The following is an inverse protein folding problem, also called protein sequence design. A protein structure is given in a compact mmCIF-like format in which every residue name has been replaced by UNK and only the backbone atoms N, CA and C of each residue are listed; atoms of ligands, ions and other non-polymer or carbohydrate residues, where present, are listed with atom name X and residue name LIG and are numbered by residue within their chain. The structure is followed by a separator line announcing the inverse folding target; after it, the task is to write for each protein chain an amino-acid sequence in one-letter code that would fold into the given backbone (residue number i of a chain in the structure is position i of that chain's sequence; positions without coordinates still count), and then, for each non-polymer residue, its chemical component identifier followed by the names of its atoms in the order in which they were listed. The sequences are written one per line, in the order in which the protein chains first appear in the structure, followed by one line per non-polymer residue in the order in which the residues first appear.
data_IF_805388399888
#
_entry.id   IF_805388399888
#
_cell.length_a   1.000
_cell.length_b   1.000
_cell.length_c   1.000
_cell.angle_alpha   90.00
_cell.angle_beta   90.00
_cell.angle_gamma   90.00
#
_symmetry.space_group_name_H-M   'P 1'
#
loop_
_entity.id
_entity.type
_entity.pdbx_description
1 polymer ?
#
# COMPACT_ATOMS: atom_id res chain seq x y z
N UNK A 1 0.90 -24.85 -9.25
CA UNK A 1 0.47 -24.41 -8.55
C UNK A 1 1.54 -25.21 -7.36
N UNK A 2 2.78 -25.10 -7.16
CA UNK A 2 3.97 -26.40 -6.16
C UNK A 2 4.44 -25.32 -5.31
N UNK A 3 3.91 -24.10 -5.11
CA UNK A 3 4.88 -23.24 -3.70
C UNK A 3 4.57 -23.06 -2.34
N UNK A 4 2.87 -22.76 -2.31
CA UNK A 4 2.64 -23.09 -1.16
C UNK A 4 2.39 -24.13 0.03
N UNK A 5 2.82 -25.25 -0.61
CA UNK A 5 2.16 -26.54 0.61
C UNK A 5 4.02 -26.32 1.54
N UNK A 6 4.98 -25.71 0.59
CA UNK A 6 6.16 -26.07 1.99
C UNK A 6 6.29 -25.18 2.21
N UNK A 7 6.04 -23.88 2.38
CA UNK A 7 6.00 -23.05 3.57
C UNK A 7 5.27 -22.96 4.79
N UNK A 8 4.08 -23.92 4.75
CA UNK A 8 3.36 -24.02 5.89
C UNK A 8 4.01 -25.61 6.69
N UNK A 9 4.93 -26.17 6.03
CA UNK A 9 5.42 -26.79 7.04
C UNK A 9 6.59 -26.64 7.84
N UNK A 10 6.95 -25.54 7.39
CA UNK A 10 8.27 -24.48 8.17
C UNK A 10 7.26 -23.99 9.42
N UNK A 11 6.08 -23.62 9.12
CA UNK A 11 5.44 -22.58 10.55
C UNK A 11 4.47 -23.47 11.33
N UNK A 12 4.58 -25.00 11.43
CA UNK A 12 3.87 -26.15 11.97
C UNK A 12 4.24 -27.11 13.14
N UNK A 13 5.56 -26.53 13.58
CA UNK A 13 6.45 -26.60 14.99
C UNK A 13 5.77 -25.58 15.84
N UNK A 14 4.45 -25.99 16.48
CA UNK A 14 4.37 -25.49 17.58
C UNK A 14 3.07 -24.77 17.79
N UNK A 15 2.19 -24.93 18.56
CA UNK A 15 0.94 -23.90 19.23
C UNK A 15 -0.08 -23.97 18.46
N UNK A 16 -1.25 -24.94 18.85
CA UNK A 16 -2.94 -24.54 18.91
C UNK A 16 -3.25 -23.13 17.92
N UNK A 17 -3.94 -23.35 17.20
CA UNK A 17 -4.52 -22.47 16.41
C UNK A 17 -5.74 -21.56 17.35
N UNK A 18 -5.38 -20.88 18.08
CA UNK A 18 -6.84 -20.33 19.19
C UNK A 18 -7.69 -19.13 17.92
N UNK A 19 -8.48 -18.94 17.83
CA UNK A 19 -9.59 -17.57 17.86
C UNK A 19 -8.41 -16.68 17.17
N UNK A 20 -8.15 -16.03 18.19
CA UNK A 20 -6.86 -15.03 17.86
C UNK A 20 -6.75 -15.26 16.51
N UNK A 21 -5.78 -15.85 16.22
CA UNK A 21 -5.29 -16.34 14.82
C UNK A 21 -5.76 -15.74 13.55
N UNK A 22 -7.35 -16.46 13.89
CA UNK A 22 -8.14 -16.12 12.30
C UNK A 22 -8.54 -15.32 12.00
N UNK A 23 -8.39 -14.71 13.39
CA UNK A 23 -8.65 -12.80 13.64
C UNK A 23 -7.80 -12.00 12.80
N UNK A 24 -6.03 -12.41 13.22
CA UNK A 24 -5.09 -11.63 12.16
C UNK A 24 -5.03 -11.69 10.98
N UNK A 25 -5.49 -13.51 10.67
CA UNK A 25 -5.09 -14.09 9.42
C UNK A 25 -6.10 -12.73 8.83
N UNK A 26 -7.57 -12.63 9.24
CA UNK A 26 -8.68 -11.82 8.82
C UNK A 26 -8.23 -10.26 8.18
N UNK A 27 -7.08 -9.48 9.46
CA UNK A 27 -6.46 -8.27 9.23
C UNK A 27 -5.77 -8.59 8.33
N UNK A 28 -4.91 -9.55 8.14
CA UNK A 28 -3.47 -9.47 6.89
C UNK A 28 -4.15 -9.39 6.01
N UNK A 29 -5.64 -10.40 4.89
CA UNK A 29 -6.48 -9.96 4.18
C UNK A 29 -6.80 -8.60 3.90
N UNK A 30 -6.85 -7.97 4.75
CA UNK A 30 -6.80 -6.31 4.35
C UNK A 30 -5.32 -5.48 4.06
N UNK A 31 -4.21 -5.86 4.43
CA UNK A 31 -3.10 -5.66 4.48
C UNK A 31 -2.42 -5.82 2.75
N UNK A 32 -3.01 -7.38 2.54
CA UNK A 32 -2.53 -7.97 1.08
C UNK A 32 -2.56 -7.32 -0.35
N UNK A 33 -3.58 -5.85 -0.35
CA UNK A 33 -3.43 -5.07 -1.57
C UNK A 33 -2.51 -4.25 -1.43
N UNK A 34 -1.62 -4.07 -0.62
CA UNK A 34 -0.72 -3.13 0.55
C UNK A 34 0.33 -3.58 -0.39
N UNK A 35 0.68 -5.11 -0.44
CA UNK A 35 1.79 -5.88 -0.54
C UNK A 35 2.20 -6.32 -2.22
N UNK A 36 0.67 -6.55 -2.62
CA UNK A 36 0.54 -6.78 -4.13
C UNK A 36 1.25 -5.58 -4.96
N UNK A 37 1.42 -4.22 -4.61
CA UNK A 37 1.47 -3.03 -5.62
C UNK A 37 3.02 -4.07 -6.42
N UNK A 38 3.93 -4.28 -5.52
CA UNK A 38 5.17 -4.85 -5.95
C UNK A 38 5.16 -6.48 -6.53
N UNK A 39 4.13 -6.81 -6.39
CA UNK A 39 4.08 -8.45 -6.76
C UNK A 39 2.85 -8.52 -7.89
N UNK A 40 2.64 -7.19 -8.50
CA UNK A 40 1.48 -7.75 -9.60
C UNK A 40 2.08 -8.25 -10.99
N UNK A 41 1.12 -8.98 -11.24
CA UNK A 41 1.46 -9.37 -12.58
C UNK A 41 1.45 -8.90 -13.49
N UNK A 42 2.67 -9.32 -14.37
CA UNK A 42 2.61 -8.50 -15.65
C UNK A 42 2.30 -9.55 -16.83
N UNK A 43 1.22 -8.51 -17.37
CA UNK A 43 0.25 -9.19 -18.17
C UNK A 43 -1.41 -8.56 -18.39
N UNK A 44 -1.88 -9.19 -19.58
CA UNK A 44 -3.66 -8.57 -19.52
C UNK A 44 -3.75 -7.19 -18.85
N UNK A 45 -3.36 -5.82 -19.83
CA UNK A 45 -3.71 -4.61 -19.95
C UNK A 45 -2.50 -3.95 -18.61
N UNK A 46 -1.82 -4.67 -17.94
CA UNK A 46 -0.58 -3.93 -16.67
C UNK A 46 -0.31 -2.69 -17.79
N UNK A 47 -0.76 -1.72 -16.50
CA UNK A 47 -0.42 -0.30 -16.64
C UNK A 47 0.09 0.28 -15.66
N UNK A 48 1.78 0.64 -15.80
CA UNK A 48 2.89 1.06 -14.41
C UNK A 48 2.32 2.46 -14.43
N UNK A 49 1.91 3.23 -14.80
CA UNK A 49 1.33 4.63 -14.40
C UNK A 49 -0.05 4.60 -13.76
N UNK A 50 -0.80 3.32 -13.82
CA UNK A 50 -1.93 3.40 -12.88
C UNK A 50 -1.42 2.53 -11.43
N UNK A 51 -0.04 1.94 -11.28
CA UNK A 51 0.70 1.53 -10.37
C UNK A 51 1.28 2.66 -9.39
N UNK A 52 1.80 3.36 -10.37
CA UNK A 52 2.66 4.78 -9.63
C UNK A 52 1.72 5.47 -9.44
N UNK A 53 0.08 5.54 -10.07
CA UNK A 53 -0.55 6.62 -9.33
C UNK A 53 -1.19 6.14 -8.28
N UNK A 54 -1.49 5.20 -7.54
CA UNK A 54 -1.82 4.20 -6.61
C UNK A 54 -0.79 4.87 -5.26
N UNK A 55 0.80 4.45 -5.52
CA UNK A 55 1.80 4.84 -4.68
C UNK A 55 1.38 6.11 -4.85
N UNK A 56 1.59 7.11 -5.24
CA UNK A 56 1.86 8.68 -4.98
C UNK A 56 0.23 9.13 -4.62
N UNK A 57 -0.84 8.20 -5.06
CA UNK A 57 -2.10 9.22 -4.21
C UNK A 57 -1.87 8.38 -2.58
N UNK A 58 -1.38 7.43 -2.45
CA UNK A 58 -1.37 6.80 -0.90
C UNK A 58 -0.83 7.66 0.01
N UNK A 59 1.08 7.90 -0.77
CA UNK A 59 1.47 8.49 0.70
C UNK A 59 1.36 10.46 0.19
N UNK A 60 0.46 10.79 -0.81
CA UNK A 60 -0.01 12.45 -0.65
C UNK A 60 -1.27 12.16 0.21
N UNK A 61 -2.20 11.26 0.70
CA UNK A 61 -3.38 11.31 1.80
C UNK A 61 -2.65 10.67 2.77
N UNK A 62 -1.63 9.95 2.92
CA UNK A 62 -1.05 9.78 4.40
C UNK A 62 -0.10 11.34 4.57
N UNK A 63 0.24 12.03 3.86
CA UNK A 63 1.19 13.50 4.17
C UNK A 63 0.16 14.28 4.72
N UNK A 64 -1.02 14.44 3.75
CA UNK A 64 -2.34 15.23 4.50
C UNK A 64 -2.52 14.40 6.11
N UNK A 65 -3.23 13.61 6.39
CA UNK A 65 -3.47 12.97 7.28
C UNK A 65 -2.20 13.43 8.64
N UNK A 66 -0.94 12.97 8.43
CA UNK A 66 0.07 13.11 9.36
C UNK A 66 0.45 14.86 9.59
N UNK A 67 0.00 16.00 9.04
CA UNK A 67 0.45 17.18 8.86
C UNK A 67 -0.73 17.98 9.06
N UNK A 68 -2.04 17.28 9.46
CA UNK A 68 -3.35 18.00 9.78
C UNK A 68 -3.73 18.81 9.04
N UNK A 69 -3.82 18.70 7.54
CA UNK A 69 -3.88 19.19 6.33
C UNK A 69 -3.34 20.86 5.80
N UNK A 70 -2.27 20.51 6.74
CA UNK A 70 -1.26 21.56 5.82
C UNK A 70 -0.10 21.16 4.81
N UNK A 71 -1.24 21.43 3.91
CA UNK A 71 -0.66 21.25 2.31
C UNK A 71 1.00 21.87 2.28
N UNK A 72 1.41 22.81 2.60
CA UNK A 72 2.69 22.95 2.88
C UNK A 72 3.72 22.47 3.69
N UNK A 73 3.34 21.87 5.09
CA UNK A 73 3.91 21.07 5.38
C UNK A 73 4.18 19.61 5.12
N UNK A 74 2.94 19.01 4.26
CA UNK A 74 2.64 17.41 3.65
C UNK A 74 3.58 17.68 2.34
N UNK A 75 3.74 18.99 1.54
CA UNK A 75 5.14 18.76 0.74
C UNK A 75 6.50 18.31 0.95
N UNK A 76 6.39 19.05 2.14
CA UNK A 76 7.86 19.00 2.74
C UNK A 76 8.01 17.51 3.09
N UNK A 77 7.02 16.77 3.71
CA UNK A 77 7.18 15.73 3.83
C UNK A 77 7.33 14.27 3.36
N UNK A 78 6.62 14.70 2.05
CA UNK A 78 6.63 13.84 0.85
C UNK A 78 8.31 14.70 -0.12
N UNK A 79 9.06 15.36 0.43
CA UNK A 79 10.34 16.02 -0.29
C UNK A 79 9.81 16.86 -1.88
N UNK A 80 8.87 17.43 -1.95
CA UNK A 80 8.40 18.28 -2.35
C UNK A 80 8.97 19.75 -2.29
N UNK A 81 9.29 20.37 -3.63
CA UNK A 81 9.41 21.74 -3.24
C UNK A 81 8.61 22.71 -2.49
N UNK A 82 7.46 22.84 -2.66
CA UNK A 82 6.44 23.35 -2.08
C UNK A 82 5.41 23.25 -2.39
N UNK A 83 4.27 23.89 -2.00
CA UNK A 83 2.61 23.28 -1.54
C UNK A 83 1.92 23.64 -3.59
N UNK A 84 2.26 23.84 -4.03
CA UNK A 84 2.08 24.01 -5.27
C UNK A 84 1.80 22.95 -6.15
N UNK A 85 3.50 22.88 -6.10
CA UNK A 85 3.59 21.31 -6.91
C UNK A 85 2.73 20.02 -5.90
N UNK A 86 2.62 19.97 -4.52
CA UNK A 86 1.83 19.26 -4.14
C UNK A 86 0.61 19.42 -4.66
N UNK A 87 -0.27 20.17 -4.45
CA UNK A 87 -1.91 20.79 -5.02
C UNK A 87 -2.39 19.68 -6.27
N UNK A 88 -0.39 20.62 -7.36
CA UNK A 88 -0.70 19.53 -8.98
C UNK A 88 -0.31 18.03 -8.42
N UNK A 89 0.41 17.40 -7.74
CA UNK A 89 -0.17 16.15 -7.81
C UNK A 89 -1.27 15.55 -6.80
N UNK A 90 -1.80 16.08 -6.15
CA UNK A 90 -3.07 15.49 -6.07
C UNK A 90 -3.95 15.79 -6.73
N UNK A 91 -4.39 16.96 -7.86
CA UNK A 91 -5.13 16.57 -9.05
C UNK A 91 -4.87 15.78 -9.45
N UNK A 92 -3.38 15.56 -10.15
CA UNK A 92 -3.19 14.51 -10.70
C UNK A 92 -3.66 12.91 -10.39
N UNK A 93 -3.34 12.50 -9.42
CA UNK A 93 -3.70 11.18 -8.36
C UNK A 93 -4.78 10.82 -7.54
N UNK A 94 -5.27 12.12 -7.00
CA UNK A 94 -6.66 12.00 -6.81
C UNK A 94 -7.62 11.92 -7.44
N UNK A 95 -8.04 12.63 -8.32
CA UNK A 95 -9.06 12.33 -9.26
C UNK A 95 -9.05 11.68 -10.55
N UNK A 96 -8.70 10.89 -10.16
CA UNK A 96 -9.04 9.52 -10.79
C UNK A 96 -9.62 8.12 -10.12
#
# INVERSE_FOLDING_TARGET
MQNTILRVSVLAKEATITETNIRRALFVTKDKNKEAILNRSLGDGFNLPDVLAEVAGHYLNRAMEETKQNKTKAAKLVGLANYQIFDNWLEKYQSR
#
